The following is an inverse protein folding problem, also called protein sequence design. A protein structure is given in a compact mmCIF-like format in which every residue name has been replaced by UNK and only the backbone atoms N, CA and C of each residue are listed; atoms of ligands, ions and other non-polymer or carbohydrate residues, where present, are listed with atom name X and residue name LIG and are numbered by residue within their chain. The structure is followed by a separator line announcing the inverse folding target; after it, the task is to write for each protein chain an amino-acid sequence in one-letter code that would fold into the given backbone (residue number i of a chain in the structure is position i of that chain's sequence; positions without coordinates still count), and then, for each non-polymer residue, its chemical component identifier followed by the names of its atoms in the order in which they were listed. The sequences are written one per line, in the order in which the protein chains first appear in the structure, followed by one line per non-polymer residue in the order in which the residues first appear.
data_IF_739643644370
#
_entry.id   IF_739643644370
#
_cell.length_a   1.000
_cell.length_b   1.000
_cell.length_c   1.000
_cell.angle_alpha   90.00
_cell.angle_beta   90.00
_cell.angle_gamma   90.00
#
_symmetry.space_group_name_H-M   'P 1'
#
loop_
_entity.id
_entity.type
_entity.pdbx_description
1 polymer ?
#
# COMPACT_ATOMS: atom_id res chain seq x y z
N UNK A 1 -29.06 19.11 14.21
CA UNK A 1 -29.38 18.02 12.80
C UNK A 1 -28.96 18.88 12.06
N UNK A 2 -27.92 19.41 11.30
CA UNK A 2 -28.03 20.60 10.02
C UNK A 2 -26.46 19.94 9.64
N UNK A 3 -25.63 18.60 10.27
CA UNK A 3 -24.24 18.41 9.72
C UNK A 3 -24.10 17.47 8.50
N UNK A 4 -25.45 16.78 8.35
CA UNK A 4 -25.38 15.51 7.44
C UNK A 4 -25.69 16.19 5.67
N UNK A 5 -25.57 17.40 5.33
CA UNK A 5 -26.12 18.07 4.06
C UNK A 5 -24.28 18.75 3.68
N UNK A 6 -23.49 19.17 4.75
CA UNK A 6 -22.47 19.57 4.24
C UNK A 6 -21.20 18.58 3.68
N UNK A 7 -21.36 17.38 4.28
CA UNK A 7 -20.57 16.12 4.51
C UNK A 7 -20.68 15.44 3.37
N UNK A 8 -22.18 15.35 2.14
CA UNK A 8 -22.57 14.54 1.22
C UNK A 8 -22.08 15.81 0.28
N UNK A 9 -22.14 16.95 0.35
CA UNK A 9 -21.82 17.89 -0.49
C UNK A 9 -20.31 18.02 -0.58
N UNK A 10 -19.35 17.94 0.08
CA UNK A 10 -17.96 17.64 0.16
C UNK A 10 -17.47 16.18 -0.76
N UNK A 11 -18.29 15.10 -0.15
CA UNK A 11 -18.06 13.88 -0.86
C UNK A 11 -18.41 14.15 -2.03
N UNK A 12 -19.79 15.38 -2.60
CA UNK A 12 -19.73 14.93 -4.20
C UNK A 12 -18.62 16.49 -4.87
N UNK A 13 -18.22 17.12 -4.05
CA UNK A 13 -17.09 18.26 -4.96
C UNK A 13 -15.86 17.04 -5.11
N UNK A 14 -15.53 16.13 -4.18
CA UNK A 14 -14.20 15.32 -4.13
C UNK A 14 -14.50 14.22 -5.15
N UNK A 15 -15.79 13.46 -5.49
CA UNK A 15 -16.13 12.80 -6.18
C UNK A 15 -15.73 13.02 -7.80
N UNK A 16 -16.47 14.83 -7.72
CA UNK A 16 -16.52 15.39 -8.98
C UNK A 16 -15.27 15.35 -9.36
N UNK A 17 -13.79 16.16 -8.74
CA UNK A 17 -12.87 16.61 -8.61
C UNK A 17 -11.86 15.28 -9.46
N UNK A 18 -12.21 14.15 -8.60
CA UNK A 18 -11.35 12.97 -9.03
C UNK A 18 -11.67 12.32 -9.87
N UNK A 19 -13.17 12.44 -10.02
CA UNK A 19 -13.63 12.18 -11.67
C UNK A 19 -13.14 12.74 -13.25
N UNK A 20 -13.28 14.32 -12.80
CA UNK A 20 -12.09 14.96 -13.79
C UNK A 20 -11.08 15.15 -13.56
N UNK A 21 -10.17 14.65 -12.84
CA UNK A 21 -8.50 14.14 -12.89
C UNK A 21 -8.60 13.01 -13.33
N UNK A 22 -9.18 12.30 -13.55
CA UNK A 22 -9.40 10.79 -14.19
C UNK A 22 -9.59 10.91 -15.31
N UNK A 23 -10.19 11.63 -15.81
CA UNK A 23 -10.42 12.36 -17.63
C UNK A 23 -9.97 12.56 -18.01
N UNK A 24 -9.26 13.85 -17.56
CA UNK A 24 -8.01 14.42 -18.27
C UNK A 24 -6.36 13.59 -18.50
N UNK A 25 -6.49 12.68 -17.23
CA UNK A 25 -5.13 11.57 -17.36
C UNK A 25 -5.99 10.55 -18.69
N UNK A 26 -7.11 10.21 -18.88
CA UNK A 26 -7.75 9.34 -20.16
C UNK A 26 -7.34 9.95 -21.04
N UNK A 27 -7.89 11.38 -21.02
CA UNK A 27 -8.03 12.11 -22.45
C UNK A 27 -6.29 12.37 -23.02
N UNK A 28 -5.38 12.76 -22.28
CA UNK A 28 -3.97 12.69 -22.00
C UNK A 28 -3.43 11.46 -22.69
N UNK A 29 -3.70 10.41 -22.22
CA UNK A 29 -2.92 9.08 -22.72
C UNK A 29 -3.52 8.67 -23.70
N UNK A 30 -4.79 9.03 -23.91
CA UNK A 30 -5.29 8.66 -24.90
C UNK A 30 -4.74 9.31 -27.00
N UNK A 31 -4.83 10.42 -26.01
CA UNK A 31 -4.06 11.63 -27.37
C UNK A 31 -2.29 10.55 -27.42
N UNK A 32 -1.95 10.22 -26.34
CA UNK A 32 -0.66 9.68 -26.27
C UNK A 32 -0.39 8.38 -27.20
N UNK A 33 -1.61 7.60 -27.65
CA UNK A 33 -1.35 6.39 -27.73
C UNK A 33 -1.87 7.20 -29.09
N UNK A 34 -3.00 7.78 -29.67
CA UNK A 34 -3.10 7.76 -30.77
C UNK A 34 -2.26 8.20 -31.95
N UNK A 35 -0.95 9.24 -31.57
CA UNK A 35 0.12 9.74 -32.02
C UNK A 35 1.08 9.77 -31.19
N UNK A 36 2.03 8.36 -31.63
CA UNK A 36 3.17 7.60 -30.86
C UNK A 36 4.05 8.50 -31.74
N UNK A 37 4.78 9.77 -30.45
CA UNK A 37 6.36 9.99 -30.61
C UNK A 37 6.89 9.02 -29.95
N UNK A 38 8.03 9.79 -30.02
CA UNK A 38 9.45 8.58 -29.27
C UNK A 38 9.09 9.40 -28.29
N UNK A 39 9.03 10.92 -28.03
CA UNK A 39 8.95 11.70 -26.56
C UNK A 39 7.64 11.07 -25.41
N UNK A 40 6.61 10.33 -26.02
CA UNK A 40 5.63 9.44 -25.46
C UNK A 40 5.67 8.48 -25.26
N UNK A 41 6.81 7.30 -25.88
CA UNK A 41 7.65 6.01 -26.06
C UNK A 41 8.35 6.14 -24.54
N UNK A 42 9.36 7.53 -24.45
CA UNK A 42 9.75 7.84 -23.75
C UNK A 42 9.01 7.87 -22.08
N UNK A 43 7.89 8.91 -22.12
CA UNK A 43 6.99 9.13 -20.72
C UNK A 43 6.44 7.65 -20.75
N UNK A 44 6.05 6.51 -21.03
CA UNK A 44 5.85 5.24 -20.84
C UNK A 44 6.31 4.08 -20.10
N UNK A 45 7.93 4.52 -21.14
CA UNK A 45 9.52 3.52 -20.19
C UNK A 45 9.59 4.66 -19.07
N UNK A 46 9.26 5.81 -19.12
CA UNK A 46 9.71 6.30 -17.57
C UNK A 46 8.65 5.66 -16.38
N UNK A 47 7.56 5.54 -16.92
CA UNK A 47 6.33 4.82 -15.80
C UNK A 47 6.66 3.68 -15.92
N UNK A 48 7.43 2.87 -16.61
CA UNK A 48 7.50 1.28 -16.13
C UNK A 48 8.52 0.81 -15.60
N UNK A 49 9.48 1.86 -15.79
CA UNK A 49 10.58 1.81 -14.34
C UNK A 49 10.66 2.66 -12.76
N UNK A 50 9.65 3.51 -12.83
CA UNK A 50 8.77 3.78 -12.10
C UNK A 50 8.33 2.75 -11.48
N UNK A 51 7.45 2.10 -11.69
CA UNK A 51 6.72 1.20 -10.74
C UNK A 51 7.61 -0.14 -10.66
N UNK A 52 8.12 -0.65 -11.85
CA UNK A 52 9.10 -1.13 -11.12
C UNK A 52 10.43 -1.19 -9.72
N UNK A 53 10.72 0.13 -9.95
CA UNK A 53 11.68 0.79 -8.61
C UNK A 53 11.04 1.01 -7.50
N UNK A 54 9.78 1.19 -7.69
CA UNK A 54 8.51 1.51 -6.44
C UNK A 54 8.47 0.76 -5.71
N UNK A 55 8.30 -0.90 -6.41
CA UNK A 55 8.15 -2.22 -6.07
C UNK A 55 9.17 -2.62 -5.39
N UNK A 56 10.36 -2.77 -6.04
CA UNK A 56 11.65 -3.17 -5.62
C UNK A 56 11.52 -2.45 -4.31
N UNK A 57 11.39 -1.37 -4.19
CA UNK A 57 12.21 -0.39 -2.69
C UNK A 57 10.51 -0.85 -1.63
N UNK A 58 9.20 -1.14 -2.36
CA UNK A 58 8.26 -1.74 -1.36
C UNK A 58 8.84 -3.14 -0.45
N UNK A 59 9.38 -3.96 -1.83
CA UNK A 59 10.02 -5.55 -1.10
C UNK A 59 11.25 -5.36 -0.27
N UNK A 60 12.26 -3.86 -0.27
CA UNK A 60 12.89 -4.10 0.81
C UNK A 60 12.41 -3.90 1.64
N UNK A 61 11.35 -2.85 2.02
CA UNK A 61 11.00 -2.68 2.99
C UNK A 61 10.19 -3.49 3.75
N UNK A 62 9.52 -4.32 3.17
CA UNK A 62 8.70 -5.61 3.67
C UNK A 62 9.30 -6.49 4.52
N UNK A 63 11.10 -6.53 3.69
CA UNK A 63 11.79 -7.35 4.32
C UNK A 63 12.19 -7.20 5.53
N UNK A 64 12.58 -5.71 5.79
CA UNK A 64 12.80 -4.92 7.00
C UNK A 64 11.93 -4.85 7.68
N UNK A 65 10.75 -5.12 7.54
CA UNK A 65 9.44 -5.52 8.51
C UNK A 65 9.53 -6.50 9.47
N UNK A 66 9.13 -7.41 7.91
CA UNK A 66 9.09 -9.18 8.86
C UNK A 66 10.14 -9.05 9.36
N UNK A 67 11.64 -8.35 9.57
CA UNK A 67 12.84 -9.12 10.22
C UNK A 67 12.78 -8.57 11.72
N UNK A 68 11.77 -7.44 11.94
CA UNK A 68 11.49 -7.25 12.98
C UNK A 68 10.52 -8.00 13.98
N UNK A 69 9.78 -8.81 13.92
CA UNK A 69 9.12 -10.34 14.59
C UNK A 69 10.10 -10.97 14.84
N UNK A 70 11.30 -11.14 13.85
CA UNK A 70 12.81 -11.81 14.45
C UNK A 70 13.35 -11.79 15.44
N UNK A 71 13.19 -10.55 15.21
CA UNK A 71 14.48 -9.71 15.92
C UNK A 71 14.41 -9.31 17.40
N UNK A 72 12.99 -8.69 17.93
CA UNK A 72 12.34 -8.28 18.85
C UNK A 72 11.50 -8.97 19.66
N UNK A 73 12.64 -9.82 20.22
CA UNK A 73 11.79 -10.85 21.61
C UNK A 73 11.45 -10.40 22.80
N UNK A 74 11.75 -9.40 23.14
CA UNK A 74 10.96 -9.00 24.23
C UNK A 74 11.13 -7.29 24.44
N UNK A 75 10.29 -6.88 23.50
CA UNK A 75 10.17 -5.60 23.48
C UNK A 75 9.45 -4.65 24.36
N UNK A 76 10.33 -3.63 24.87
CA UNK A 76 10.35 -2.38 25.81
C UNK A 76 9.07 -1.16 25.60
N UNK A 77 8.61 -0.60 26.14
CA UNK A 77 7.16 0.17 25.73
C UNK A 77 7.63 0.93 24.57
N UNK A 78 8.74 1.73 24.91
CA UNK A 78 9.39 2.20 23.48
C UNK A 78 9.54 1.96 22.25
N UNK A 79 9.87 0.45 22.41
CA UNK A 79 9.82 -0.24 21.26
C UNK A 79 8.32 -0.47 20.14
N UNK A 80 7.70 -1.07 22.00
CA UNK A 80 6.28 -1.06 20.87
C UNK A 80 5.46 0.46 20.41
N UNK A 81 6.01 1.23 20.62
CA UNK A 81 5.69 2.96 20.84
C UNK A 81 6.13 2.87 19.33
N UNK A 82 7.49 2.37 19.11
CA UNK A 82 8.11 2.59 17.43
C UNK A 82 7.85 1.73 16.65
N UNK A 83 7.35 0.25 17.01
CA UNK A 83 6.36 -0.31 15.72
C UNK A 83 4.96 0.32 15.25
N UNK A 84 4.34 0.47 16.23
CA UNK A 84 2.56 0.71 15.91
C UNK A 84 2.87 2.67 14.92
N UNK A 85 3.81 3.13 15.76
CA UNK A 85 4.18 4.25 14.19
C UNK A 85 4.58 3.75 12.99
N UNK A 86 5.67 2.96 13.15
CA UNK A 86 6.03 2.33 12.13
C UNK A 86 4.65 1.50 11.28
N UNK A 87 3.64 0.88 11.72
CA UNK A 87 2.38 -0.17 11.41
C UNK A 87 1.56 1.12 10.84
N UNK A 88 1.76 2.47 11.49
CA UNK A 88 0.99 3.89 11.13
C UNK A 88 1.38 3.97 9.90
N UNK A 89 2.47 4.84 9.83
CA UNK A 89 3.18 5.11 8.42
C UNK A 89 3.22 3.55 7.30
N UNK A 90 3.01 2.38 7.48
CA UNK A 90 3.12 1.90 6.74
C UNK A 90 2.04 1.34 5.87
N UNK A 91 0.50 1.47 6.45
CA UNK A 91 -0.80 2.26 6.12
C UNK A 91 -0.85 3.05 5.24
N UNK A 92 -0.49 4.53 5.45
CA UNK A 92 -0.52 5.23 4.81
C UNK A 92 0.39 5.40 3.61
N UNK A 93 1.21 4.74 3.63
CA UNK A 93 2.14 3.89 2.57
C UNK A 93 1.16 3.50 1.93
N UNK A 94 0.55 2.07 1.91
CA UNK A 94 -0.50 1.07 1.03
C UNK A 94 -1.29 2.29 0.99
N UNK A 95 -2.09 3.02 1.12
CA UNK A 95 -3.34 3.36 1.16
C UNK A 95 -2.80 5.06 -0.16
N UNK A 96 -1.21 5.01 -0.15
CA UNK A 96 -1.11 6.19 -1.17
C UNK A 96 -0.94 5.22 -2.22
N UNK A 97 0.06 4.15 -2.50
CA UNK A 97 0.23 3.33 -3.40
C UNK A 97 -1.13 2.81 -4.26
N UNK A 98 -2.36 2.40 -3.08
CA UNK A 98 -3.46 1.86 -3.93
C UNK A 98 -4.02 2.86 -4.64
N UNK A 99 -3.79 4.16 -3.95
CA UNK A 99 -4.58 5.56 -5.29
C UNK A 99 -3.92 5.65 -6.58
N UNK A 100 -2.19 5.55 -6.23
CA UNK A 100 -1.32 5.85 -7.56
C UNK A 100 -1.80 4.49 -8.75
N UNK A 101 -1.86 3.22 -8.26
CA UNK A 101 -2.55 2.27 -8.14
C UNK A 101 -3.94 2.53 -9.83
N UNK A 102 -4.78 2.56 -8.98
CA UNK A 102 -6.22 3.36 -9.12
C UNK A 102 -6.23 4.20 -10.57
N UNK A 103 -4.77 5.43 -10.08
CA UNK A 103 -4.54 6.41 -11.12
C UNK A 103 -3.83 6.08 -12.32
N UNK A 104 -3.65 4.84 -12.42
CA UNK A 104 -3.15 4.45 -13.95
C UNK A 104 -4.02 3.09 -14.32
N UNK A 105 -5.03 2.88 -13.29
CA UNK A 105 -5.85 1.71 -14.42
C UNK A 105 -6.28 2.43 -15.88
N UNK A 106 -5.99 3.47 -16.18
CA UNK A 106 -6.42 3.58 -17.45
C UNK A 106 -5.12 2.99 -18.82
N UNK A 107 -3.99 2.76 -18.01
CA UNK A 107 -3.27 2.26 -19.15
C UNK A 107 -3.27 0.99 -18.80
N UNK A 108 -3.63 0.17 -17.98
CA UNK A 108 -3.56 -1.44 -17.79
C UNK A 108 -4.89 -1.62 -18.60
N UNK A 109 -6.38 -0.95 -18.60
CA UNK A 109 -7.53 -0.90 -19.71
C UNK A 109 -7.03 -1.14 -21.21
N UNK A 110 -5.59 -0.53 -21.67
CA UNK A 110 -5.51 -0.36 -22.98
C UNK A 110 -4.10 -0.95 -23.37
N UNK A 111 -3.98 -2.03 -22.24
CA UNK A 111 -2.63 -3.11 -22.53
C UNK A 111 -1.37 -2.19 -21.94
N UNK A 112 -1.27 -1.34 -21.56
CA UNK A 112 -0.03 -0.99 -21.61
C UNK A 112 0.64 -0.82 -20.39
N UNK A 113 1.46 -1.22 -19.55
CA UNK A 113 2.61 -1.21 -18.13
C UNK A 113 1.72 -2.47 -17.48
N UNK A 114 0.85 -3.53 -18.25
CA UNK A 114 -0.02 -4.04 -17.25
C UNK A 114 1.27 -5.11 -15.92
N UNK A 115 2.26 -5.25 -16.40
CA UNK A 115 3.23 -6.12 -15.55
C UNK A 115 3.53 -5.51 -14.65
N UNK A 116 4.16 -4.43 -14.62
CA UNK A 116 4.61 -3.99 -13.94
C UNK A 116 3.78 -3.41 -12.63
N UNK A 117 2.20 -2.34 -13.41
CA UNK A 117 1.19 -2.34 -12.28
C UNK A 117 0.92 -3.59 -11.28
N UNK A 118 0.98 -4.79 -12.08
CA UNK A 118 0.42 -5.67 -10.87
C UNK A 118 1.21 -5.94 -10.15
N UNK A 119 2.26 -6.71 -10.64
CA UNK A 119 3.86 -6.61 -9.58
C UNK A 119 3.70 -5.45 -8.50
N UNK A 120 3.48 -4.33 -8.75
CA UNK A 120 3.47 -3.56 -8.06
C UNK A 120 2.28 -3.37 -6.45
N UNK A 121 1.05 -3.94 -7.52
CA UNK A 121 -0.11 -4.31 -6.54
C UNK A 121 0.22 -5.39 -5.93
N UNK A 122 0.99 -6.23 -6.32
CA UNK A 122 0.70 -7.55 -5.30
C UNK A 122 1.48 -7.28 -4.07
N UNK A 123 2.79 -6.87 -4.50
CA UNK A 123 3.86 -5.65 -3.51
C UNK A 123 3.05 -5.03 -2.45
N UNK A 124 2.31 -4.48 -2.72
CA UNK A 124 1.52 -3.42 -2.19
C UNK A 124 0.43 -4.20 -1.11
N UNK A 125 -0.46 -4.95 -1.48
CA UNK A 125 -1.16 -5.85 -0.82
C UNK A 125 -0.27 -6.77 -0.04
N UNK A 126 0.80 -7.25 -0.33
CA UNK A 126 1.71 -8.19 0.62
C UNK A 126 2.39 -7.10 1.70
N UNK A 127 2.69 -5.78 1.72
CA UNK A 127 2.76 -4.71 2.29
C UNK A 127 1.63 -4.55 3.35
N UNK A 128 0.21 -4.67 3.06
CA UNK A 128 -0.76 -4.88 3.93
C UNK A 128 -0.88 -6.10 4.67
N UNK A 129 -0.05 -7.02 4.30
CA UNK A 129 -0.89 -8.34 4.89
C UNK A 129 0.75 -7.91 6.46
N UNK A 130 1.69 -8.04 5.85
CA UNK A 130 2.81 -7.99 6.69
C UNK A 130 2.84 -6.73 7.82
N UNK A 131 2.09 -5.62 7.77
CA UNK A 131 1.47 -4.76 8.57
C UNK A 131 0.43 -5.61 9.27
N UNK A 132 -0.68 -6.19 9.03
CA UNK A 132 -1.16 -6.93 9.52
C UNK A 132 -0.80 -8.30 10.77
N UNK A 133 0.52 -8.88 9.80
CA UNK A 133 1.06 -9.73 10.79
C UNK A 133 2.02 -9.10 11.73
N UNK A 134 2.60 -8.06 11.82
CA UNK A 134 2.95 -7.33 13.21
C UNK A 134 2.64 -6.92 13.63
N UNK A 135 1.30 -6.32 13.75
CA UNK A 135 0.49 -5.43 14.44
C UNK A 135 -0.23 -7.28 15.66
N UNK A 136 -0.69 -8.27 14.58
CA UNK A 136 -1.05 -9.08 15.34
C UNK A 136 0.26 -9.92 16.20
N UNK A 137 1.26 -9.81 15.95
CA UNK A 137 2.33 -10.09 16.97
C UNK A 137 2.43 -9.64 18.15
N UNK A 138 2.45 -8.40 18.08
CA UNK A 138 3.03 -7.45 19.15
C UNK A 138 2.17 -7.13 19.63
N UNK A 139 0.53 -6.36 19.58
CA UNK A 139 -0.69 -6.15 19.87
C UNK A 139 -1.75 -6.69 20.52
N UNK A 140 -1.85 -7.96 19.76
CA UNK A 140 -3.27 -8.67 19.12
C UNK A 140 -2.91 -10.21 20.15
N UNK A 141 -2.21 -11.23 19.48
CA UNK A 141 -1.84 -12.54 20.58
C UNK A 141 -1.33 -12.24 21.67
N UNK A 142 -0.36 -11.81 22.30
CA UNK A 142 0.11 -11.95 23.65
C UNK A 142 -1.78 -10.61 24.72
N UNK A 143 -2.66 -10.31 24.31
CA UNK A 143 -3.79 -10.16 24.65
C UNK A 143 -4.96 -11.26 24.56
N UNK A 144 -4.75 -12.27 23.98
CA UNK A 144 -6.02 -13.68 23.52
C UNK A 144 -5.60 -14.09 24.72
N UNK A 145 -6.77 -14.27 25.42
CA UNK A 145 -6.89 -15.91 26.32
C UNK A 145 -6.19 -16.76 26.03
N UNK A 146 -5.30 -17.27 26.76
CA UNK A 146 -4.43 -18.93 27.07
C UNK A 146 -3.50 -18.14 25.64
N UNK A 147 -3.35 -17.60 25.38
CA UNK A 147 -1.98 -17.16 24.55
C UNK A 147 -0.75 -17.35 25.26
N UNK A 148 -0.97 -16.87 26.26
CA UNK A 148 0.71 -16.94 26.66
C UNK A 148 0.70 -18.13 27.71
N UNK A 149 -0.56 -18.77 27.88
CA UNK A 149 -0.67 -20.42 28.80
C UNK A 149 0.25 -21.40 27.81
N UNK A 150 -0.47 -21.49 26.73
CA UNK A 150 0.04 -22.26 25.52
C UNK A 150 1.70 -21.81 24.89
N UNK A 151 1.71 -21.23 24.78
CA UNK A 151 3.04 -20.32 24.58
C UNK A 151 4.09 -21.17 25.36
N UNK A 152 3.64 -20.80 27.07
CA UNK A 152 5.02 -21.03 27.91
C UNK A 152 4.99 -22.75 27.78
N UNK A 153 3.68 -23.38 27.68
CA UNK A 153 3.39 -24.89 27.07
C UNK A 153 4.62 -25.70 26.21
N UNK A 154 4.29 -24.84 25.42
CA UNK A 154 5.18 -25.15 24.03
C UNK A 154 6.49 -25.13 24.41
N UNK A 155 7.21 -24.03 24.92
CA UNK A 155 8.76 -23.75 25.75
C UNK A 155 8.87 -24.97 26.50
N UNK A 156 8.27 -25.27 27.11
CA UNK A 156 8.68 -26.35 28.20
C UNK A 156 8.32 -27.84 27.49
N UNK A 157 8.08 -28.03 26.48
CA UNK A 157 8.33 -29.16 25.35
C UNK A 157 9.36 -29.31 24.51
N UNK A 158 10.67 -28.01 24.38
CA UNK A 158 11.57 -28.18 23.97
C UNK A 158 12.91 -28.83 25.08
#
# INVERSE_FOLDING_TARGET
MKTQNADLKELREEVSTETSKNTDFENAFQALLDNPSDENLDLINLSRANFVRSADKMKDIISKLQAITWKLTDPTADDLKSVSEIIFIGRQLYQSSASIIESYQPLWHKGVIIAEINEFRDTNDHLCEVLDDIESVYFKLPHLPGFNDITHKLQSLQ
#
